data_IF_923821083902
#
_entry.id   IF_923821083902
#
_cell.length_a   1.000
_cell.length_b   1.000
_cell.length_c   1.000
_cell.angle_alpha   90.00
_cell.angle_beta   90.00
_cell.angle_gamma   90.00
#
_symmetry.space_group_name_H-M   'P 1'
#
loop_
_entity.id
_entity.type
_entity.pdbx_description
1 polymer ?
#
# COMPACT_ATOMS: atom_id res chain seq x y z
N UNK A 1 2.25 9.67 2.40
CA UNK A 1 3.53 9.39 1.65
C UNK A 1 4.56 10.17 2.00
N UNK A 2 5.24 10.90 3.07
CA UNK A 2 6.47 11.24 3.63
C UNK A 2 6.97 9.82 3.63
N UNK A 3 8.33 10.24 3.87
CA UNK A 3 8.83 11.33 3.41
C UNK A 3 8.96 11.49 1.81
N UNK A 4 8.65 10.52 0.99
CA UNK A 4 8.75 10.84 -0.74
C UNK A 4 7.65 11.21 -1.37
N UNK A 5 6.52 12.26 -0.73
CA UNK A 5 5.20 12.59 -1.04
C UNK A 5 5.02 13.84 0.08
N UNK A 6 4.91 15.37 0.13
CA UNK A 6 4.94 15.88 1.00
C UNK A 6 3.57 16.63 0.99
N UNK A 7 3.00 17.39 2.15
CA UNK A 7 1.60 17.92 1.77
C UNK A 7 2.10 19.75 0.55
N UNK A 8 1.16 19.55 0.05
CA UNK A 8 1.41 20.70 -0.69
C UNK A 8 2.40 20.20 -2.38
N UNK A 9 2.81 19.19 -2.22
CA UNK A 9 3.63 19.00 -3.83
C UNK A 9 2.52 18.51 -4.67
N UNK A 10 3.29 18.95 -5.96
CA UNK A 10 2.36 18.45 -7.39
C UNK A 10 2.29 17.57 -8.12
N UNK A 11 1.85 16.90 -7.99
CA UNK A 11 2.47 15.45 -8.91
C UNK A 11 1.60 15.24 -10.15
N UNK A 12 2.42 15.26 -11.50
CA UNK A 12 2.06 14.78 -12.15
C UNK A 12 1.23 13.23 -12.37
N UNK A 13 0.25 13.19 -12.46
CA UNK A 13 -0.45 11.60 -13.00
C UNK A 13 -0.82 11.13 -14.61
N UNK A 14 0.05 10.06 -15.15
CA UNK A 14 0.17 9.44 -16.07
C UNK A 14 -1.19 8.45 -16.21
N UNK A 15 -2.23 9.33 -16.70
CA UNK A 15 -3.83 8.33 -16.66
C UNK A 15 -4.25 7.51 -17.18
N UNK A 16 -3.18 6.75 -18.29
CA UNK A 16 -3.13 5.98 -19.49
C UNK A 16 -3.03 4.24 -19.56
N UNK A 17 -3.40 4.13 -18.34
CA UNK A 17 -3.64 2.44 -17.92
C UNK A 17 -4.79 2.00 -17.27
N UNK A 18 -5.71 1.76 -18.55
CA UNK A 18 -7.05 0.96 -18.07
C UNK A 18 -6.81 -0.71 -17.88
N UNK A 19 -6.78 -0.64 -16.60
CA UNK A 19 -5.98 -2.03 -16.51
C UNK A 19 -4.65 -2.50 -16.00
N UNK A 20 -5.49 -3.00 -14.55
CA UNK A 20 -4.10 -4.10 -13.80
C UNK A 20 -2.54 -4.28 -14.48
N UNK A 21 -3.37 -4.84 -15.85
CA UNK A 21 -2.15 -5.41 -16.13
C UNK A 21 -0.66 -4.82 -16.31
N UNK A 22 -0.48 -3.84 -16.35
CA UNK A 22 1.14 -3.00 -16.54
C UNK A 22 1.15 -2.17 -14.83
N UNK A 23 0.24 -2.53 -13.75
CA UNK A 23 0.86 -1.87 -12.65
C UNK A 23 2.00 -3.05 -12.58
N UNK A 24 2.60 -2.19 -11.51
CA UNK A 24 4.05 -3.05 -10.77
C UNK A 24 3.94 -2.84 -9.22
N UNK A 25 4.97 -3.57 -8.12
CA UNK A 25 4.97 -3.57 -7.32
C UNK A 25 6.21 -2.14 -7.15
N UNK A 26 5.27 -1.70 -6.15
CA UNK A 26 6.24 -0.47 -5.97
C UNK A 26 5.64 0.86 -6.70
N UNK A 27 4.60 0.62 -7.71
CA UNK A 27 4.41 1.71 -8.61
C UNK A 27 3.83 2.59 -7.53
N UNK A 28 3.39 3.61 -7.60
CA UNK A 28 2.51 5.09 -6.89
C UNK A 28 1.42 5.33 -7.88
N UNK A 29 -0.03 4.90 -7.36
CA UNK A 29 -0.66 5.08 -7.44
C UNK A 29 -1.88 5.91 -7.50
N UNK A 30 -2.65 6.82 -7.77
CA UNK A 30 -3.83 7.62 -7.37
C UNK A 30 -5.13 6.63 -7.89
N UNK A 31 -5.80 6.55 -7.06
CA UNK A 31 -7.40 6.21 -6.74
C UNK A 31 -8.22 6.00 -6.14
N UNK A 32 -9.76 5.92 -6.41
CA UNK A 32 -11.09 6.26 -5.95
C UNK A 32 -11.15 5.26 -4.67
N UNK A 33 -11.29 6.01 -3.67
CA UNK A 33 -11.14 5.42 -2.40
C UNK A 33 -12.20 4.19 -2.01
N UNK A 34 -12.04 2.87 -2.10
CA UNK A 34 -13.13 1.81 -1.96
C UNK A 34 -14.33 2.16 -1.40
N UNK A 35 -14.26 2.53 -0.31
CA UNK A 35 -15.47 3.41 0.55
C UNK A 35 -16.06 4.87 0.60
N UNK A 36 -15.53 5.72 -0.34
CA UNK A 36 -16.09 6.89 -1.00
C UNK A 36 -15.32 6.83 -2.07
N UNK A 37 -15.99 6.40 -3.14
CA UNK A 37 -15.18 7.22 -4.34
C UNK A 37 -15.58 8.27 -4.85
N UNK A 38 -15.92 9.17 -4.17
CA UNK A 38 -15.73 10.91 -4.16
C UNK A 38 -14.48 11.34 -3.92
N UNK A 39 -13.32 10.73 -3.37
CA UNK A 39 -12.15 10.61 -2.81
C UNK A 39 -11.19 10.29 -3.42
N UNK A 40 -10.25 10.77 -4.01
CA UNK A 40 -8.87 10.73 -4.67
C UNK A 40 -7.85 10.03 -2.92
N UNK A 41 -7.17 8.96 -3.60
CA UNK A 41 -6.53 8.80 -2.50
C UNK A 41 -4.98 7.96 -3.50
N UNK A 42 -3.99 8.43 -2.98
CA UNK A 42 -2.00 8.09 -3.29
C UNK A 42 -1.92 6.95 -2.52
N UNK A 43 -1.40 5.69 -2.76
CA UNK A 43 -0.83 4.73 -1.91
C UNK A 43 0.56 3.96 -3.39
N UNK A 44 0.94 3.49 -2.40
CA UNK A 44 1.90 2.43 -3.02
C UNK A 44 1.62 1.03 -3.20
N UNK A 45 2.28 0.30 -4.28
CA UNK A 45 1.22 -0.74 -4.93
C UNK A 45 2.46 -1.85 -3.88
N UNK A 46 1.94 -2.36 -2.88
CA UNK A 46 2.47 -3.41 -2.38
C UNK A 46 2.14 -4.84 -2.15
N UNK A 47 0.81 -5.18 -2.75
CA UNK A 47 0.53 -6.59 -3.73
C UNK A 47 -0.40 -6.38 -4.61
N UNK A 48 0.45 -7.36 -5.82
CA UNK A 48 -0.49 -8.00 -6.72
C UNK A 48 -1.58 -8.79 -6.92
N UNK A 49 -2.35 -9.07 -7.68
CA UNK A 49 -3.34 -10.04 -7.51
C UNK A 49 -2.91 -11.60 -7.55
N UNK A 50 -3.02 -12.22 -7.15
CA UNK A 50 -2.62 -13.22 -6.62
C UNK A 50 -0.89 -13.49 -5.53
N UNK A 51 -0.71 -12.71 -5.51
CA UNK A 51 0.68 -12.45 -3.92
C UNK A 51 -0.77 -12.79 -2.57
N UNK A 52 0.53 -13.37 -1.65
CA UNK A 52 -0.09 -13.15 -0.28
C UNK A 52 1.05 -12.33 0.24
N UNK A 53 0.42 -11.53 1.37
CA UNK A 53 0.83 -10.19 1.66
C UNK A 53 0.68 -10.40 3.60
N UNK A 54 2.06 -10.53 4.02
CA UNK A 54 1.78 -10.45 5.63
C UNK A 54 2.56 -9.61 6.18
N UNK A 55 2.29 -8.76 7.19
CA UNK A 55 3.12 -7.66 7.92
C UNK A 55 3.40 -8.68 9.83
N UNK A 56 4.80 -8.81 9.90
CA UNK A 56 5.09 -9.39 11.04
C UNK A 56 6.23 -8.38 11.91
N UNK A 57 5.94 -7.65 12.71
CA UNK A 57 6.74 -6.55 13.49
C UNK A 57 7.05 -5.38 12.37
N UNK A 58 6.00 -4.83 12.11
CA UNK A 58 6.04 -3.72 10.73
C UNK A 58 7.02 -3.77 9.59
N UNK A 59 7.17 -5.19 9.75
CA UNK A 59 7.84 -5.82 8.31
C UNK A 59 6.69 -6.27 7.05
N UNK A 60 7.06 -6.10 6.28
CA UNK A 60 6.49 -6.74 5.00
C UNK A 60 6.83 -7.49 4.36
N UNK A 61 6.02 -8.91 4.09
CA UNK A 61 6.51 -9.95 3.45
C UNK A 61 5.52 -9.83 2.11
N UNK A 62 6.36 -10.82 1.56
CA UNK A 62 5.66 -10.43 0.45
C UNK A 62 5.49 -11.98 -0.38
N UNK A 63 4.84 -13.04 -0.83
CA UNK A 63 4.90 -14.74 -1.07
C UNK A 63 6.24 -15.10 -0.03
N UNK A 64 6.05 -15.00 1.23
CA UNK A 64 7.00 -15.66 2.58
C UNK A 64 8.56 -15.22 2.44
N UNK A 65 8.51 -13.57 1.32
CA UNK A 65 10.13 -12.76 1.11
C UNK A 65 10.06 -11.62 1.92
N UNK A 66 10.53 -11.18 2.82
CA UNK A 66 10.80 -9.51 3.46
C UNK A 66 10.54 -8.85 2.14
N UNK A 67 9.83 -7.92 2.13
CA UNK A 67 10.38 -6.63 0.96
C UNK A 67 11.42 -5.82 1.24
N UNK A 68 12.10 -5.42 0.45
CA UNK A 68 12.95 -4.54 0.21
C UNK A 68 12.15 -3.05 0.36
N UNK A 69 12.19 -2.27 1.25
CA UNK A 69 11.39 -0.32 1.63
C UNK A 69 12.35 0.23 1.45
N UNK A 70 13.52 0.90 0.68
CA UNK A 70 13.80 1.62 1.35
C UNK A 70 13.54 3.07 1.39
N UNK A 71 12.33 3.30 0.89
CA UNK A 71 11.02 4.42 0.85
C UNK A 71 10.76 4.92 2.02
N UNK A 72 10.34 3.51 2.70
CA UNK A 72 9.59 3.82 4.21
C UNK A 72 10.39 4.64 5.15
N UNK A 73 9.15 5.42 6.11
CA UNK A 73 9.57 5.49 7.52
C UNK A 73 8.52 5.14 8.47
N UNK A 74 9.15 4.77 9.42
CA UNK A 74 8.14 4.43 10.41
C UNK A 74 8.73 5.57 11.79
N UNK A 75 7.72 6.16 12.44
CA UNK A 75 7.78 7.17 12.96
C UNK A 75 7.84 6.90 14.74
N UNK A 76 7.46 5.50 14.89
CA UNK A 76 7.61 5.14 16.01
C UNK A 76 8.61 3.65 16.40
N UNK A 77 9.17 2.93 17.45
CA UNK A 77 9.47 2.32 17.76
C UNK A 77 8.86 0.89 18.03
N UNK A 78 7.69 1.31 18.97
CA UNK A 78 6.70 0.09 19.22
C UNK A 78 6.14 -1.30 18.44
N UNK A 79 5.75 -1.84 18.60
CA UNK A 79 4.39 -2.84 17.98
C UNK A 79 3.24 -2.60 18.33
N UNK A 80 2.34 -1.97 17.77
CA UNK A 80 1.04 -1.56 17.96
C UNK A 80 0.18 -2.61 17.26
N UNK A 81 0.41 -3.82 17.35
CA UNK A 81 -0.44 -5.35 16.96
C UNK A 81 -1.14 -4.51 15.39
N UNK A 82 -1.80 -5.67 15.34
CA UNK A 82 -3.13 -5.68 14.35
C UNK A 82 -4.04 -4.48 14.45
N UNK A 83 -3.97 -3.73 13.24
CA UNK A 83 -3.87 -4.30 11.89
C UNK A 83 -2.26 -3.69 11.23
N UNK A 84 -1.55 -2.81 12.20
CA UNK A 84 -1.05 -1.48 11.67
C UNK A 84 0.30 -2.73 11.41
N UNK A 85 1.08 -3.57 12.22
CA UNK A 85 2.47 -4.18 12.32
C UNK A 85 2.44 -5.25 12.53
N UNK A 86 1.03 -5.66 12.65
CA UNK A 86 1.01 -7.58 12.52
C UNK A 86 0.05 -7.63 11.70
N UNK A 87 0.28 -8.11 10.33
CA UNK A 87 -1.29 -8.41 9.61
C UNK A 87 -0.95 -9.85 9.06
N UNK A 88 -2.26 -10.79 8.87
CA UNK A 88 -2.14 -12.37 8.70
C UNK A 88 -1.67 -12.31 7.15
N UNK A 89 -1.22 -13.52 7.14
CA UNK A 89 -0.91 -14.21 5.82
C UNK A 89 -2.71 -13.54 4.62
N UNK A 90 -2.47 -12.38 4.19
CA UNK A 90 -3.50 -12.54 2.99
C UNK A 90 -3.00 -12.39 1.71
N UNK A 91 -4.10 -13.46 0.71
CA UNK A 91 -4.24 -13.28 -0.41
C UNK A 91 -5.05 -12.53 -0.98
N UNK A 92 -4.26 -11.91 -2.50
CA UNK A 92 -4.44 -10.34 -2.95
C UNK A 92 -5.81 -11.28 -3.83
N UNK A 93 -7.27 -10.70 -4.33
CA UNK A 93 -8.12 -10.99 -4.83
C UNK A 93 -7.35 -10.95 -6.24
N UNK A 94 -7.89 -11.62 -7.37
CA UNK A 94 -7.29 -11.58 -8.52
C UNK A 94 -8.47 -9.53 -9.24
N UNK A 95 -7.71 -9.49 -9.89
CA UNK A 95 -7.93 -7.95 -10.16
C UNK A 95 -8.23 -6.82 -9.04
N UNK A 96 -7.40 -7.38 -8.22
CA UNK A 96 -7.07 -6.61 -7.10
C UNK A 96 -5.87 -5.75 -6.67
N UNK A 97 -5.71 -4.91 -5.50
CA UNK A 97 -4.14 -4.74 -5.27
C UNK A 97 -3.98 -4.41 -3.86
N UNK A 98 -3.35 -4.38 -3.38
CA UNK A 98 -2.68 -4.40 -1.81
C UNK A 98 -1.84 -2.88 -2.13
N UNK A 99 -2.17 -1.78 -1.26
CA UNK A 99 -1.68 -0.91 -1.38
C UNK A 99 -1.05 0.11 0.05
N UNK A 100 -0.11 0.60 0.46
CA UNK A 100 0.51 0.74 1.77
C UNK A 100 0.60 2.42 1.23
N UNK A 101 0.91 3.08 2.52
CA UNK A 101 1.90 4.50 2.42
C UNK A 101 3.11 3.98 2.72
N UNK A 102 3.84 5.35 2.59
CA UNK A 102 5.34 4.96 2.95
C UNK A 102 5.54 5.60 4.30
N UNK A 103 5.21 6.29 5.37
CA UNK A 103 4.71 6.84 6.20
C UNK A 103 3.71 5.90 6.80
N UNK A 104 4.84 4.56 7.43
CA UNK A 104 3.63 3.57 7.66
C UNK A 104 2.80 3.43 9.29
N UNK A 105 3.25 4.31 9.43
CA UNK A 105 2.65 4.86 11.40
C UNK A 105 1.51 5.35 11.14
N UNK A 106 1.43 6.05 9.81
CA UNK A 106 0.70 7.67 9.78
C UNK A 106 -0.34 7.42 8.21
N UNK A 107 -0.67 6.00 8.29
CA UNK A 107 -1.39 5.86 6.88
C UNK A 107 -2.42 4.92 6.69
N UNK A 108 -3.49 5.26 6.45
CA UNK A 108 -4.84 4.80 6.66
C UNK A 108 -5.05 3.79 4.78
N UNK A 109 -4.69 2.81 4.60
CA UNK A 109 -4.44 2.15 3.96
C UNK A 109 -5.05 0.83 3.70
N UNK A 110 -4.60 0.00 3.07
CA UNK A 110 -5.22 -1.58 2.69
C UNK A 110 -5.16 -2.49 3.90
N UNK A 111 -4.24 -1.99 4.70
CA UNK A 111 -3.92 -2.90 6.41
C UNK A 111 -5.68 -2.54 7.07
N UNK A 112 -6.36 -1.50 6.89
CA UNK A 112 -7.67 -1.06 7.23
C UNK A 112 -8.86 -1.70 6.10
N UNK A 113 -8.83 -1.05 5.72
CA UNK A 113 -9.95 -1.05 4.52
C UNK A 113 -9.76 -2.13 3.34
N UNK A 114 -8.68 -2.81 3.11
CA UNK A 114 -8.85 -3.87 2.13
C UNK A 114 -8.30 -3.63 0.69
N UNK A 115 -8.69 -4.23 0.05
CA UNK A 115 -7.83 -4.09 -1.57
C UNK A 115 -8.73 -2.74 -2.27
N UNK A 116 -7.67 -3.02 -3.12
CA UNK A 116 -8.43 -1.66 -4.27
C UNK A 116 -8.49 -2.69 -5.09
N UNK A 117 -9.76 -2.49 -6.47
CA UNK A 117 -9.69 -3.52 -7.29
C UNK A 117 -9.39 -2.16 -8.74
#
# INVERSE_FOLDING_TARGET
MEPNLQIGDRILAYKFLYGLKNVKRGDIIVFKFPLDPRKDFIKRVIGLPGDIVKVENKEIYVNGKQLSEPYIVHGDKWNSGFPRDEYPPTPVPAGSLFMLGDNRDSSDDSRYWGFVP
#
